data_IF_882987058899
#
_entry.id   IF_882987058899
#
_cell.length_a   1.000
_cell.length_b   1.000
_cell.length_c   1.000
_cell.angle_alpha   90.00
_cell.angle_beta   90.00
_cell.angle_gamma   90.00
#
_symmetry.space_group_name_H-M   'P 1'
#
loop_
_entity.id
_entity.type
_entity.pdbx_description
1 polymer ?
#
# COMPACT_ATOMS: atom_id res chain seq x y z
N UNK A 1 -55.49 56.23 6.49
CA UNK A 1 -54.75 55.66 5.25
C UNK A 1 -53.02 55.89 5.37
N UNK A 2 -51.71 55.30 4.87
CA UNK A 2 -50.65 55.55 4.86
C UNK A 2 -49.91 55.77 5.82
N UNK A 3 -49.25 54.44 6.03
CA UNK A 3 -48.24 53.09 5.40
C UNK A 3 -47.02 54.16 5.95
N UNK A 4 -45.98 53.29 6.38
CA UNK A 4 -44.50 52.66 6.41
C UNK A 4 -43.49 52.38 7.45
N UNK A 5 -43.59 51.03 7.50
CA UNK A 5 -42.17 49.96 6.93
C UNK A 5 -41.66 50.26 7.71
N UNK A 6 -40.99 48.91 8.38
CA UNK A 6 -39.98 48.48 9.49
C UNK A 6 -39.02 48.06 8.25
N UNK A 7 -37.53 48.50 8.23
CA UNK A 7 -36.53 47.76 7.20
C UNK A 7 -35.72 46.36 7.78
N UNK A 8 -36.16 45.18 7.57
CA UNK A 8 -35.47 44.00 7.71
C UNK A 8 -34.30 43.74 7.01
N UNK A 9 -33.09 43.67 8.20
CA UNK A 9 -31.64 43.63 8.01
C UNK A 9 -31.48 42.38 7.81
N UNK A 10 -31.22 42.10 6.49
CA UNK A 10 -31.37 40.42 5.61
C UNK A 10 -29.71 39.97 6.38
N UNK A 11 -29.70 38.92 6.57
CA UNK A 11 -28.55 38.04 6.95
C UNK A 11 -28.09 37.43 5.91
N UNK A 12 -26.73 38.13 5.78
CA UNK A 12 -26.02 37.23 4.15
C UNK A 12 -25.32 35.97 5.15
N UNK A 13 -25.87 34.97 4.75
CA UNK A 13 -25.15 33.65 4.66
C UNK A 13 -23.82 33.69 3.85
N UNK A 14 -22.91 33.67 4.03
CA UNK A 14 -21.45 33.77 3.29
C UNK A 14 -21.08 31.87 2.93
N UNK A 15 -22.40 31.48 2.62
CA UNK A 15 -21.97 29.78 2.07
C UNK A 15 -20.81 29.85 1.37
N UNK A 16 -19.88 29.61 2.30
CA UNK A 16 -18.16 29.23 1.56
C UNK A 16 -18.58 27.36 1.47
N UNK A 17 -18.68 27.46 -0.08
CA UNK A 17 -18.11 26.12 -0.74
C UNK A 17 -17.17 25.54 -0.40
N UNK A 18 -16.79 24.80 0.90
CA UNK A 18 -14.99 24.42 0.80
C UNK A 18 -15.86 23.45 -0.89
N UNK A 19 -15.15 23.69 -1.56
CA UNK A 19 -14.18 22.35 -2.59
C UNK A 19 -13.62 21.41 -1.52
N UNK A 20 -13.97 20.61 -0.65
CA UNK A 20 -13.58 19.60 -0.17
C UNK A 20 -12.77 19.25 -1.69
N UNK A 21 -11.74 19.19 -1.65
CA UNK A 21 -10.75 18.20 -2.49
C UNK A 21 -11.07 16.58 -2.59
N UNK A 22 -11.71 16.38 -4.14
CA UNK A 22 -12.07 14.50 -3.83
C UNK A 22 -10.76 13.85 -3.13
N UNK A 23 -11.47 13.02 -2.08
CA UNK A 23 -10.30 12.33 -1.48
C UNK A 23 -10.61 11.12 -2.78
N UNK A 24 -9.88 11.40 -3.60
CA UNK A 24 -9.59 9.79 -4.59
C UNK A 24 -9.85 8.95 -3.38
N UNK A 25 -10.57 8.12 -4.42
CA UNK A 25 -10.83 6.74 -3.54
C UNK A 25 -9.23 6.11 -3.59
N UNK A 26 -8.93 5.76 -2.21
CA UNK A 26 -8.29 5.20 -1.97
C UNK A 26 -8.22 3.60 -3.16
N UNK A 27 -7.03 3.68 -3.87
CA UNK A 27 -7.47 2.26 -4.40
C UNK A 27 -7.21 1.36 -3.68
N UNK A 28 -7.87 -0.23 -3.91
CA UNK A 28 -7.74 -1.10 -3.11
C UNK A 28 -6.18 -1.58 -3.35
N UNK A 29 -6.06 -2.17 -2.21
CA UNK A 29 -4.47 -2.57 -1.96
C UNK A 29 -4.44 -3.98 -3.18
N UNK A 30 -3.97 -4.45 -4.00
CA UNK A 30 -3.51 -5.59 -4.69
C UNK A 30 -2.78 -7.02 -3.93
N UNK A 31 -1.95 -5.95 -2.84
CA UNK A 31 -0.75 -7.23 -2.19
C UNK A 31 -0.71 -6.00 -1.03
N UNK A 32 -0.80 -7.32 0.51
CA UNK A 32 -0.02 -6.86 2.04
C UNK A 32 0.61 -7.93 2.01
N UNK A 33 1.76 -7.18 2.67
CA UNK A 33 2.78 -8.35 3.33
C UNK A 33 4.02 -7.11 4.57
N UNK A 34 4.44 -8.10 4.94
CA UNK A 34 5.32 -7.62 6.46
C UNK A 34 6.61 -8.26 5.76
N UNK A 35 7.90 -7.44 6.04
CA UNK A 35 9.47 -7.91 5.76
C UNK A 35 9.62 -8.09 7.55
N UNK A 36 10.93 -9.09 7.72
CA UNK A 36 11.51 -9.17 8.63
C UNK A 36 13.00 -9.77 8.56
N UNK A 37 13.66 -9.29 9.42
CA UNK A 37 15.43 -9.61 9.62
C UNK A 37 15.38 -11.24 10.08
N UNK A 38 14.49 -11.76 10.50
CA UNK A 38 14.58 -13.19 10.59
C UNK A 38 14.34 -14.42 9.72
N UNK A 39 14.58 -15.39 9.66
CA UNK A 39 14.28 -16.13 9.11
C UNK A 39 12.63 -16.79 9.00
N UNK A 40 11.63 -16.80 9.84
CA UNK A 40 10.72 -17.23 10.37
C UNK A 40 9.45 -16.47 11.08
N UNK A 41 9.72 -15.09 10.27
CA UNK A 41 8.72 -13.90 10.52
C UNK A 41 8.27 -13.74 11.77
N UNK A 42 9.10 -13.76 12.42
CA UNK A 42 8.97 -13.08 14.35
C UNK A 42 8.74 -11.78 14.30
N UNK A 43 7.97 -11.31 14.99
CA UNK A 43 7.37 -9.83 15.62
C UNK A 43 8.35 -8.92 16.49
N UNK A 44 9.39 -9.99 16.83
CA UNK A 44 10.22 -9.21 17.37
C UNK A 44 11.38 -8.61 16.04
N UNK A 45 11.38 -9.10 15.30
CA UNK A 45 12.14 -8.52 14.19
C UNK A 45 11.42 -8.15 12.77
N UNK A 46 10.21 -7.34 13.03
CA UNK A 46 9.34 -7.03 12.05
C UNK A 46 9.96 -5.49 11.98
N UNK A 47 10.18 -5.37 10.38
CA UNK A 47 11.09 -3.89 9.81
C UNK A 47 10.02 -2.96 8.92
N UNK A 48 8.26 -3.81 8.81
CA UNK A 48 7.12 -2.69 7.88
C UNK A 48 6.52 -3.38 7.67
N UNK A 49 5.49 -3.18 7.35
CA UNK A 49 4.26 -3.76 6.68
C UNK A 49 3.70 -2.25 5.17
N UNK A 50 3.63 -3.60 3.84
CA UNK A 50 3.75 -2.84 2.73
C UNK A 50 2.28 -3.07 1.91
N UNK A 51 2.15 -2.28 1.40
CA UNK A 51 0.84 -2.73 0.49
C UNK A 51 1.37 -1.88 -0.66
N UNK A 52 0.94 -3.00 -1.80
CA UNK A 52 1.18 -2.66 -3.65
C UNK A 52 -0.31 -2.23 -3.86
N UNK A 53 -0.54 -1.29 -4.61
CA UNK A 53 -1.44 -0.79 -5.43
C UNK A 53 -1.67 -0.99 -6.71
N UNK A 54 -2.24 -0.57 -7.99
CA UNK A 54 -2.51 -0.30 -9.27
C UNK A 54 -1.22 0.07 -10.12
N UNK A 55 -0.88 0.99 -9.40
CA UNK A 55 0.26 1.76 -9.69
C UNK A 55 1.73 0.71 -9.64
N UNK A 56 1.86 -0.48 -9.15
CA UNK A 56 2.74 -1.35 -8.59
C UNK A 56 2.89 -2.17 -9.41
N UNK A 57 1.80 -2.37 -10.25
CA UNK A 57 1.47 -3.86 -11.09
C UNK A 57 3.12 -3.61 -12.27
N UNK A 58 3.82 -4.76 -12.58
CA UNK A 58 4.67 -4.91 -13.79
C UNK A 58 6.04 -4.22 -13.30
N UNK A 59 6.09 -3.39 -12.10
CA UNK A 59 6.82 -2.65 -11.66
C UNK A 59 8.02 -3.85 -10.27
N UNK A 60 9.66 -3.38 -10.93
CA UNK A 60 10.33 -4.02 -9.42
C UNK A 60 10.56 -2.74 -8.62
N UNK A 61 10.41 -3.44 -7.36
CA UNK A 61 10.44 -2.76 -6.12
C UNK A 61 12.27 -2.91 -5.48
N UNK A 62 12.85 -2.41 -4.85
CA UNK A 62 13.75 -2.54 -3.81
C UNK A 62 13.10 -2.63 -3.09
N UNK A 63 13.13 -3.05 -1.71
CA UNK A 63 13.02 -3.19 -0.32
C UNK A 63 13.57 -2.05 0.29
N UNK A 64 12.55 -1.31 0.78
CA UNK A 64 13.30 0.10 1.39
C UNK A 64 13.46 0.35 3.01
N UNK A 65 14.99 -0.81 3.01
CA UNK A 65 15.59 -0.81 3.83
C UNK A 65 16.70 -0.81 3.65
N UNK A 66 17.91 -0.61 4.76
CA UNK A 66 19.36 -0.94 4.73
C UNK A 66 19.62 -1.97 5.70
N UNK A 67 18.36 -3.03 6.05
CA UNK A 67 18.87 -4.00 6.59
C UNK A 67 18.45 -5.45 5.85
N UNK A 68 18.94 -6.77 6.11
CA UNK A 68 18.41 -7.68 5.58
C UNK A 68 17.25 -8.43 5.48
N UNK A 69 16.77 -8.18 4.41
CA UNK A 69 15.09 -9.13 4.50
C UNK A 69 15.30 -10.58 4.33
N UNK A 70 15.31 -11.20 5.38
CA UNK A 70 15.68 -12.89 5.92
C UNK A 70 14.33 -13.73 5.48
N UNK A 71 12.50 -12.35 5.57
CA UNK A 71 11.78 -13.61 5.80
C UNK A 71 10.60 -12.19 4.94
N UNK A 72 9.77 -12.68 4.47
CA UNK A 72 8.69 -11.84 4.14
C UNK A 72 7.23 -12.70 4.48
N UNK A 73 6.02 -12.11 5.22
CA UNK A 73 4.70 -12.59 5.54
C UNK A 73 3.77 -12.36 4.59
N UNK A 74 3.41 -12.69 4.13
CA UNK A 74 1.98 -12.08 3.03
C UNK A 74 1.04 -12.10 3.78
N UNK A 75 -0.17 -11.18 3.93
CA UNK A 75 -0.98 -11.97 4.32
C UNK A 75 -2.37 -11.82 3.47
N UNK A 76 -2.10 -10.77 2.25
CA UNK A 76 -3.36 -10.82 0.84
C UNK A 76 -2.36 -10.99 -0.43
N UNK A 77 -2.70 -11.20 -1.64
CA UNK A 77 -2.66 -11.25 -2.67
C UNK A 77 -4.18 -11.36 -3.29
N UNK A 78 -4.73 -10.17 -3.74
CA UNK A 78 -5.64 -10.01 -5.05
C UNK A 78 -5.87 -11.01 -6.00
N UNK A 79 -7.23 -11.23 -6.38
CA UNK A 79 -7.32 -12.01 -7.16
C UNK A 79 -6.53 -11.86 -8.75
N UNK A 80 -6.35 -12.54 -9.36
CA UNK A 80 -5.32 -12.61 -10.53
C UNK A 80 -4.15 -11.87 -10.51
N UNK A 81 -3.91 -11.67 -9.22
CA UNK A 81 -2.58 -11.39 -8.94
C UNK A 81 -1.56 -12.32 -8.67
N UNK A 82 -0.16 -12.33 -8.82
CA UNK A 82 0.99 -12.76 -8.13
C UNK A 82 2.31 -11.79 -7.95
N UNK A 83 2.73 -12.10 -6.44
CA UNK A 83 3.76 -11.36 -5.98
C UNK A 83 4.82 -12.30 -6.52
N UNK A 84 6.08 -11.96 -6.78
CA UNK A 84 7.20 -11.99 -6.52
C UNK A 84 8.21 -11.67 -5.94
N UNK A 85 9.22 -12.66 -5.54
CA UNK A 85 10.32 -12.22 -4.56
C UNK A 85 11.48 -13.02 -4.86
N UNK A 86 12.60 -11.75 -4.95
CA UNK A 86 14.24 -12.02 -5.23
C UNK A 86 14.70 -11.64 -4.99
N UNK A 87 16.30 -12.41 -4.56
CA UNK A 87 17.33 -11.92 -4.25
C UNK A 87 18.24 -11.04 -4.53
N UNK A 88 18.02 -10.42 -5.62
CA UNK A 88 18.33 -9.42 -6.76
C UNK A 88 17.84 -8.31 -6.21
N UNK A 89 18.07 -6.92 -6.73
CA UNK A 89 17.57 -5.56 -6.37
C UNK A 89 16.70 -5.47 -7.91
N UNK A 90 16.62 -6.12 -8.78
CA UNK A 90 16.00 -6.10 -10.13
C UNK A 90 15.15 -7.07 -10.56
N UNK A 91 14.56 -7.99 -9.77
CA UNK A 91 13.71 -8.28 -9.78
C UNK A 91 14.32 -9.63 -11.41
N UNK A 92 15.44 -9.89 -11.32
CA UNK A 92 15.88 -10.45 -12.00
C UNK A 92 16.23 -11.78 -11.71
N UNK A 93 16.55 -12.23 -10.67
CA UNK A 93 17.40 -13.84 -10.02
C UNK A 93 16.75 -14.22 -9.19
N UNK A 94 16.22 -15.44 -8.82
CA UNK A 94 15.96 -15.54 -7.51
C UNK A 94 14.43 -15.88 -7.40
N UNK A 95 13.54 -16.08 -8.26
CA UNK A 95 11.66 -15.65 -8.13
C UNK A 95 11.53 -17.24 -6.98
N UNK A 96 10.54 -16.69 -6.23
CA UNK A 96 9.68 -17.57 -5.40
C UNK A 96 8.11 -17.20 -5.90
N UNK A 97 7.50 -17.75 -6.83
CA UNK A 97 5.74 -17.45 -6.36
C UNK A 97 5.31 -18.02 -4.72
N UNK A 98 4.72 -17.05 -4.77
CA UNK A 98 4.50 -17.47 -3.14
C UNK A 98 2.58 -16.52 -3.26
N UNK A 99 2.34 -17.28 -2.35
CA UNK A 99 0.54 -17.17 -1.66
C UNK A 99 0.40 -16.48 -0.69
N UNK A 100 -0.73 -16.16 -0.46
CA UNK A 100 -1.04 -15.28 1.18
C UNK A 100 -0.97 -16.54 1.71
N UNK A 101 -1.09 -15.92 3.37
CA UNK A 101 -1.17 -16.31 4.62
C UNK A 101 0.05 -17.63 4.90
N UNK A 102 1.33 -17.02 4.38
CA UNK A 102 2.25 -18.05 4.44
C UNK A 102 3.54 -16.50 5.05
N UNK A 103 4.59 -17.33 5.48
CA UNK A 103 6.00 -16.72 5.87
C UNK A 103 7.23 -17.55 4.82
N UNK A 104 7.82 -16.68 4.19
CA UNK A 104 8.84 -17.06 3.28
C UNK A 104 9.78 -16.47 4.07
N UNK A 105 10.44 -17.50 4.03
CA UNK A 105 12.17 -17.47 4.78
C UNK A 105 12.74 -18.90 4.51
N UNK A 106 13.99 -18.50 4.20
CA UNK A 106 14.99 -19.66 3.42
C UNK A 106 16.01 -19.70 3.46
N UNK A 107 17.10 -18.94 4.61
CA UNK A 107 18.34 -18.63 5.11
C UNK A 107 18.77 -17.64 3.65
N UNK A 108 17.86 -17.30 3.03
CA UNK A 108 18.22 -16.12 1.87
C UNK A 108 17.79 -14.62 2.08
N UNK A 109 18.77 -13.52 1.88
CA UNK A 109 18.38 -12.58 1.63
C UNK A 109 17.28 -11.58 0.22
N UNK A 110 16.38 -11.35 0.48
CA UNK A 110 15.53 -10.71 -0.83
C UNK A 110 15.94 -9.12 -0.70
N UNK A 111 16.04 -8.66 -1.94
CA UNK A 111 16.24 -7.76 -2.69
C UNK A 111 15.35 -6.92 -3.32
N UNK A 112 14.56 -7.69 -3.93
CA UNK A 112 13.54 -7.02 -4.29
C UNK A 112 11.99 -7.78 -4.92
N UNK A 113 10.69 -7.49 -4.69
CA UNK A 113 9.73 -7.38 -5.02
C UNK A 113 9.03 -7.19 -6.54
N UNK A 114 8.10 -7.93 -6.81
CA UNK A 114 7.03 -6.90 -7.70
C UNK A 114 5.72 -7.86 -7.96
N UNK A 115 4.27 -7.21 -7.79
CA UNK A 115 3.44 -7.62 -8.64
C UNK A 115 2.74 -7.96 -9.58
N UNK A 116 2.37 -8.73 -10.37
CA UNK A 116 1.93 -9.08 -11.59
C UNK A 116 0.60 -9.29 -11.76
N UNK A 117 -0.98 -8.64 -12.35
CA UNK A 117 -2.13 -9.03 -12.00
C UNK A 117 -2.43 -9.39 -13.77
N UNK A 118 -3.01 -10.24 -13.64
CA UNK A 118 -3.98 -10.59 -15.05
C UNK A 118 -4.90 -9.53 -15.83
#
# INVERSE_FOLDING_TARGET
MQSSILPLASAMVLISQAIAGAISPREASLAHFQIFGDDNCTTAESMGEFNLYSEDTDKCHTFPTDKAVNSVYISYIGDECAVGLYTGTTCSTGSDNIGPNFCYGRFITYGSYNIVCA
#
